data_IF_024818117958
#
_entry.id   IF_024818117958
#
_cell.length_a   1.000
_cell.length_b   1.000
_cell.length_c   1.000
_cell.angle_alpha   90.00
_cell.angle_beta   90.00
_cell.angle_gamma   90.00
#
_symmetry.space_group_name_H-M   'P 1'
#
loop_
_entity.id
_entity.type
_entity.pdbx_description
1 polymer ?
#
# COMPACT_ATOMS: atom_id res chain seq x y z
N UNK A 1 -12.45 -12.94 0.39
CA UNK A 1 -11.11 -11.76 0.88
C UNK A 1 -10.07 -11.83 -0.24
N UNK A 2 -9.88 -10.95 -1.33
CA UNK A 2 -9.32 -11.24 -2.33
C UNK A 2 -7.43 -10.84 -2.33
N UNK A 3 -7.15 -12.01 -2.88
CA UNK A 3 -5.58 -12.57 -2.80
C UNK A 3 -5.05 -11.29 -3.18
N UNK A 4 -5.49 -10.48 -4.24
CA UNK A 4 -5.22 -9.16 -4.90
C UNK A 4 -4.69 -7.88 -3.05
N UNK A 5 -5.53 -7.86 -2.33
CA UNK A 5 -5.05 -6.57 -1.68
C UNK A 5 -4.21 -7.22 -0.49
N UNK A 6 -3.37 -8.76 -0.74
CA UNK A 6 -1.79 -9.13 0.22
C UNK A 6 -0.85 -8.63 -0.80
N UNK A 7 -0.58 -8.60 -1.91
CA UNK A 7 0.64 -8.00 -2.33
C UNK A 7 0.54 -6.44 -2.56
N UNK A 8 -0.62 -5.72 -1.91
CA UNK A 8 -0.22 -4.20 -1.78
C UNK A 8 -0.10 -4.21 -0.26
N UNK A 9 -0.58 -4.31 0.60
CA UNK A 9 0.41 -4.38 2.40
C UNK A 9 0.95 -5.18 1.99
N UNK A 10 2.04 -5.91 1.31
CA UNK A 10 3.67 -6.39 1.63
C UNK A 10 4.55 -5.37 0.59
N UNK A 11 3.39 -4.31 -0.06
CA UNK A 11 4.35 -3.20 -0.95
C UNK A 11 4.46 -2.52 0.14
N UNK A 12 3.39 -2.04 1.31
CA UNK A 12 3.17 -0.97 2.13
C UNK A 12 4.36 -1.29 3.17
N UNK A 13 4.59 -2.75 3.59
CA UNK A 13 5.14 -3.22 4.71
C UNK A 13 6.83 -3.09 4.20
N UNK A 14 7.47 -3.05 2.63
CA UNK A 14 8.03 -2.15 2.24
C UNK A 14 8.46 -1.30 2.05
N UNK A 15 7.61 -0.57 2.32
CA UNK A 15 7.79 1.16 1.84
C UNK A 15 8.91 2.04 2.05
N UNK A 16 9.00 1.83 3.78
CA UNK A 16 10.10 2.68 4.54
C UNK A 16 11.57 2.25 4.17
N UNK A 17 11.71 0.93 3.34
CA UNK A 17 12.92 0.56 3.27
C UNK A 17 13.31 0.76 1.66
N UNK A 18 12.66 0.85 0.87
CA UNK A 18 12.57 1.85 -0.45
C UNK A 18 12.71 3.06 -0.69
N UNK A 19 13.48 3.68 -1.60
CA UNK A 19 13.88 5.27 -1.62
C UNK A 19 13.03 5.71 -2.93
N UNK A 20 11.21 5.60 -1.75
CA UNK A 20 10.42 6.21 -3.54
C UNK A 20 9.83 6.93 -2.23
N UNK A 21 9.31 7.85 -2.64
CA UNK A 21 8.01 8.70 -1.65
C UNK A 21 6.63 7.73 -1.63
N UNK A 22 6.18 7.78 -0.46
CA UNK A 22 5.02 6.88 0.20
C UNK A 22 3.88 7.74 -1.02
N UNK A 23 3.86 8.86 -0.85
CA UNK A 23 2.75 9.44 -2.17
C UNK A 23 2.82 9.01 -3.45
N UNK A 24 4.10 8.52 -3.80
CA UNK A 24 4.33 8.38 -5.49
C UNK A 24 3.79 6.84 -5.14
N UNK A 25 3.76 5.95 -3.97
CA UNK A 25 3.14 4.63 -4.62
C UNK A 25 1.55 4.77 -3.57
N UNK A 26 1.10 5.72 -3.52
CA UNK A 26 -0.33 6.22 -3.41
C UNK A 26 -0.77 6.98 -4.70
N UNK A 27 -0.20 7.33 -5.33
CA UNK A 27 -0.32 7.72 -7.02
C UNK A 27 -0.44 6.67 -7.75
N UNK A 28 0.95 5.64 -7.81
CA UNK A 28 0.96 4.60 -8.21
C UNK A 28 -0.30 3.38 -8.59
N UNK A 29 -0.83 2.93 -6.45
CA UNK A 29 -1.90 2.27 -6.21
C UNK A 29 -3.21 3.26 -7.02
N UNK A 30 -3.77 4.13 -7.35
CA UNK A 30 -4.19 5.27 -7.95
C UNK A 30 -5.28 5.13 -9.39
N UNK A 31 -3.60 5.02 -10.44
CA UNK A 31 -3.46 4.87 -11.68
C UNK A 31 -3.48 3.66 -11.69
N UNK A 32 -2.92 2.38 -10.81
CA UNK A 32 -3.37 0.90 -11.44
C UNK A 32 -4.88 0.63 -11.01
N UNK A 33 -5.42 1.19 -10.13
CA UNK A 33 -6.82 0.70 -9.96
C UNK A 33 -7.71 1.81 -10.47
N UNK A 34 -7.56 2.73 -10.61
CA UNK A 34 -8.65 3.78 -10.76
C UNK A 34 -9.45 3.06 -11.76
N UNK A 35 -9.39 2.43 -12.91
CA UNK A 35 -10.08 1.91 -13.97
C UNK A 35 -11.43 0.73 -13.20
N UNK A 36 -10.85 0.27 -12.16
CA UNK A 36 -12.02 -0.63 -11.53
C UNK A 36 -12.80 -0.17 -10.17
N UNK A 37 -12.90 1.47 -10.13
CA UNK A 37 -13.51 2.12 -9.34
C UNK A 37 -13.07 2.31 -8.01
N UNK A 38 -13.78 3.53 -7.32
CA UNK A 38 -13.48 4.26 -6.40
C UNK A 38 -13.29 3.41 -4.75
N UNK A 39 -14.10 2.06 -4.65
CA UNK A 39 -14.05 1.63 -3.78
C UNK A 39 -12.89 0.60 -3.99
N UNK A 40 -12.06 -0.42 -5.12
CA UNK A 40 -10.92 -0.73 -4.97
C UNK A 40 -9.88 -0.25 -4.84
N UNK A 41 -9.73 1.55 -5.30
CA UNK A 41 -8.43 2.18 -5.28
C UNK A 41 -8.40 2.05 -3.63
N UNK A 42 -9.45 2.85 -3.15
CA UNK A 42 -9.48 2.71 -1.35
C UNK A 42 -9.14 1.32 -0.65
N UNK A 43 -10.09 0.54 -0.92
CA UNK A 43 -9.23 -0.31 -0.28
C UNK A 43 -7.93 -1.02 -0.27
N UNK A 44 -7.31 -0.67 -2.25
CA UNK A 44 -6.02 -1.24 -1.85
C UNK A 44 -5.23 0.07 -1.36
N UNK A 45 -5.10 1.45 -1.40
CA UNK A 45 -4.65 2.25 -0.29
C UNK A 45 -4.47 2.06 1.23
N UNK A 46 -5.74 1.28 1.80
CA UNK A 46 -5.90 1.15 3.11
C UNK A 46 -4.81 -0.38 3.34
N UNK A 47 -4.82 -0.96 2.09
CA UNK A 47 -4.03 -2.03 2.44
C UNK A 47 -2.70 -1.60 2.41
N UNK A 48 -2.12 -0.50 1.57
CA UNK A 48 -1.04 -0.40 1.09
C UNK A 48 -0.20 0.40 2.79
N UNK A 49 -1.54 1.28 3.49
CA UNK A 49 -1.17 1.90 4.87
C UNK A 49 -0.84 0.93 6.07
N UNK A 50 -1.86 0.02 6.06
CA UNK A 50 -1.90 -1.07 7.05
C UNK A 50 -0.41 -1.89 6.95
N UNK A 51 0.39 -1.91 5.58
CA UNK A 51 1.59 -2.80 5.48
C UNK A 51 2.98 -1.43 6.27
N UNK A 52 2.34 -0.54 5.65
CA UNK A 52 3.56 0.67 5.94
C UNK A 52 3.29 1.07 8.01
N UNK A 53 2.28 1.46 8.46
CA UNK A 53 1.81 0.82 9.57
C UNK A 53 2.28 0.16 10.44
N UNK A 54 2.50 -1.35 9.98
CA UNK A 54 2.86 -2.67 10.59
C UNK A 54 4.25 -2.55 10.76
N UNK A 55 4.96 -2.12 9.73
CA UNK A 55 6.46 -1.55 9.81
C UNK A 55 7.15 -1.10 10.65
N UNK A 56 6.62 0.10 10.53
CA UNK A 56 6.76 1.61 11.29
C UNK A 56 6.46 0.95 12.90
N UNK A 57 5.64 0.00 13.52
CA UNK A 57 5.37 -0.39 14.72
C UNK A 57 6.11 -1.53 14.93
N UNK A 58 6.99 -2.25 14.30
CA UNK A 58 7.46 -3.51 14.68
C UNK A 58 8.63 -3.56 14.26
N UNK A 59 9.38 -2.29 13.43
CA UNK A 59 10.92 -2.61 13.38
C UNK A 59 11.57 -1.72 14.27
N UNK A 60 12.62 -2.91 14.66
CA UNK A 60 13.85 -2.65 15.76
C UNK A 60 14.40 -0.94 15.52
N UNK A 61 14.02 0.06 16.61
CA UNK A 61 15.18 1.46 16.21
C UNK A 61 16.55 0.81 15.85
#
# INVERSE_FOLDING_TARGET
GSARAGNIVVLGAASPFISIPYESLENGVRKLFGKKGEEIVEMNLRALKAGRDFTKKNSPK
#
